data_IF_240621606290
#
_entry.id   IF_240621606290
#
_cell.length_a   1.000
_cell.length_b   1.000
_cell.length_c   1.000
_cell.angle_alpha   90.00
_cell.angle_beta   90.00
_cell.angle_gamma   90.00
#
_symmetry.space_group_name_H-M   'P 1'
#
loop_
_entity.id
_entity.type
_entity.pdbx_description
1 polymer ?
#
# COMPACT_ATOMS: atom_id res chain seq x y z
N UNK A 1 -24.66 0.16 -28.30
CA UNK A 1 -24.75 -1.00 -27.43
C UNK A 1 -25.14 -0.25 -26.01
N UNK A 2 -25.96 -0.48 -25.46
CA UNK A 2 -26.62 -0.21 -24.28
C UNK A 2 -25.09 -0.33 -23.06
N UNK A 3 -24.68 0.76 -22.29
CA UNK A 3 -23.90 0.59 -21.68
C UNK A 3 -24.91 -0.94 -20.38
N UNK A 4 -23.90 -1.76 -20.07
CA UNK A 4 -24.41 -2.66 -18.90
C UNK A 4 -23.95 -1.67 -17.20
N UNK A 5 -25.21 -2.31 -16.84
CA UNK A 5 -25.62 -1.43 -15.48
C UNK A 5 -24.23 -1.94 -14.61
N UNK A 6 -23.77 -0.84 -13.95
CA UNK A 6 -22.55 -1.45 -12.87
C UNK A 6 -23.02 -1.93 -11.46
N UNK A 7 -22.77 -2.66 -11.36
CA UNK A 7 -23.28 -3.97 -10.09
C UNK A 7 -21.88 -3.64 -8.66
N UNK A 8 -22.35 -2.76 -7.91
CA UNK A 8 -21.43 -2.91 -6.78
C UNK A 8 -21.06 -3.91 -5.71
N UNK A 9 -19.86 -4.55 -6.35
CA UNK A 9 -19.67 -6.14 -5.87
C UNK A 9 -19.22 -6.42 -3.77
N UNK A 10 -19.03 -4.96 -3.68
CA UNK A 10 -18.56 -4.90 -2.23
C UNK A 10 -18.23 -3.44 -1.97
N UNK A 11 -19.15 -3.55 -0.47
CA UNK A 11 -19.24 -2.08 0.44
C UNK A 11 -18.73 -1.96 1.48
N UNK A 12 -17.10 -1.31 1.83
CA UNK A 12 -16.28 -2.04 3.02
C UNK A 12 -16.97 -0.83 4.18
N UNK A 13 -18.19 -0.99 4.50
CA UNK A 13 -18.66 0.03 5.46
C UNK A 13 -17.78 0.80 6.52
N UNK A 14 -17.79 1.88 7.10
CA UNK A 14 -16.93 2.13 8.66
C UNK A 14 -17.87 1.32 9.74
N UNK A 15 -17.30 1.37 10.79
CA UNK A 15 -18.34 1.06 12.10
C UNK A 15 -17.42 1.75 13.28
N UNK A 16 -17.96 1.65 14.08
CA UNK A 16 -17.48 2.02 15.32
C UNK A 16 -15.94 1.98 16.18
N UNK A 17 -15.94 0.21 15.60
CA UNK A 17 -14.46 -0.50 15.33
C UNK A 17 -13.35 0.44 14.62
N UNK A 18 -13.84 0.70 13.26
CA UNK A 18 -12.90 0.71 12.35
C UNK A 18 -13.77 2.03 11.45
N UNK A 19 -13.87 3.15 12.49
CA UNK A 19 -14.67 4.70 11.57
C UNK A 19 -13.89 5.11 10.10
N UNK A 20 -12.97 4.54 9.33
CA UNK A 20 -12.58 4.52 8.11
C UNK A 20 -11.96 3.07 7.58
N UNK A 21 -12.06 3.34 6.43
CA UNK A 21 -11.77 2.02 5.79
C UNK A 21 -10.86 3.05 4.61
N UNK A 22 -10.20 2.71 3.67
CA UNK A 22 -9.60 3.58 2.95
C UNK A 22 -8.15 2.63 2.05
N UNK A 23 -7.37 3.74 0.76
CA UNK A 23 -6.56 3.04 0.25
C UNK A 23 -6.43 1.03 0.06
N UNK A 24 -7.43 1.12 -1.06
CA UNK A 24 -7.19 -0.35 -1.41
C UNK A 24 -6.11 -1.37 -2.34
N UNK A 25 -6.40 -2.17 -2.33
CA UNK A 25 -5.44 -2.65 -3.90
C UNK A 25 -6.24 -3.80 -3.79
N UNK A 26 -6.54 -4.45 -5.03
CA UNK A 26 -7.41 -5.34 -5.39
C UNK A 26 -6.19 -6.30 -6.02
N UNK A 27 -5.99 -7.74 -6.38
CA UNK A 27 -5.75 -8.85 -7.14
C UNK A 27 -6.49 -9.93 -7.07
N UNK A 28 -5.63 -10.46 -8.32
CA UNK A 28 -6.93 -11.89 -8.93
C UNK A 28 -5.85 -12.91 -8.74
N UNK A 29 -6.22 -13.50 -7.92
CA UNK A 29 -5.75 -15.00 -7.34
C UNK A 29 -5.23 -16.24 -8.44
N UNK A 30 -4.37 -16.81 -8.22
CA UNK A 30 -4.87 -18.24 -9.43
C UNK A 30 -5.51 -18.94 -9.61
N UNK A 31 -6.84 -18.96 -8.61
CA UNK A 31 -7.82 -19.89 -8.85
C UNK A 31 -9.13 -19.13 -9.42
N UNK A 32 -9.04 -17.19 -9.71
CA UNK A 32 -9.64 -16.37 -10.09
C UNK A 32 -10.61 -15.98 -9.10
N UNK A 33 -10.49 -15.70 -7.79
CA UNK A 33 -10.50 -15.50 -7.16
C UNK A 33 -10.55 -14.32 -6.29
N UNK A 34 -10.89 -13.02 -6.45
CA UNK A 34 -10.21 -11.73 -6.13
C UNK A 34 -10.07 -11.47 -4.41
N UNK A 35 -8.80 -11.07 -4.30
CA UNK A 35 -7.83 -10.41 -3.13
C UNK A 35 -7.77 -9.49 -3.19
N UNK A 36 -8.60 -8.28 -1.92
CA UNK A 36 -8.39 -6.88 -1.50
C UNK A 36 -7.84 -6.90 -0.43
N UNK A 37 -6.94 -6.24 -0.25
CA UNK A 37 -6.02 -5.75 0.66
C UNK A 37 -6.58 -3.92 1.07
N UNK A 38 -6.97 -3.33 2.35
CA UNK A 38 -6.83 -1.84 2.51
C UNK A 38 -6.69 -1.91 4.04
N UNK A 39 -6.46 -0.26 3.84
CA UNK A 39 -6.25 0.21 5.76
C UNK A 39 -6.98 0.46 5.84
N UNK A 40 -7.16 -0.30 7.26
CA UNK A 40 -8.76 -0.25 7.86
C UNK A 40 -8.12 0.55 9.28
N UNK A 41 -8.59 1.76 9.47
CA UNK A 41 -8.38 3.03 10.77
C UNK A 41 -8.85 2.25 11.54
N UNK A 42 -8.36 2.42 13.08
CA UNK A 42 -9.59 1.58 14.28
C UNK A 42 -9.05 2.88 15.27
N UNK A 43 -8.30 3.79 15.18
CA UNK A 43 -8.35 4.93 16.30
C UNK A 43 -8.81 6.26 15.72
N UNK A 44 -9.48 6.03 15.03
CA UNK A 44 -10.38 7.60 13.80
C UNK A 44 -9.97 7.81 12.79
N UNK A 45 -10.63 8.98 11.95
CA UNK A 45 -10.40 8.88 10.46
C UNK A 45 -9.41 9.70 10.21
N UNK A 46 -8.42 10.30 11.03
CA UNK A 46 -7.29 11.44 11.08
C UNK A 46 -6.42 10.64 9.73
N UNK A 47 -5.52 11.13 8.65
CA UNK A 47 -4.34 10.25 8.12
C UNK A 47 -2.88 9.74 9.41
N UNK A 48 -3.23 10.10 10.59
CA UNK A 48 -1.88 9.67 11.90
C UNK A 48 -2.91 8.55 12.89
N UNK A 49 -4.06 8.42 12.56
CA UNK A 49 -4.96 7.87 13.32
C UNK A 49 -4.29 6.43 13.31
N UNK A 50 -4.40 5.17 14.22
CA UNK A 50 -3.85 3.79 14.43
C UNK A 50 -4.88 3.25 13.16
N UNK A 51 -4.15 2.34 12.54
CA UNK A 51 -4.51 1.76 11.26
C UNK A 51 -4.12 0.71 11.13
N UNK A 52 -4.63 -0.69 10.56
CA UNK A 52 -4.23 -1.97 10.22
C UNK A 52 -4.31 -2.17 8.89
N UNK A 53 -3.67 -2.97 8.04
CA UNK A 53 -3.99 -3.85 7.17
C UNK A 53 -4.68 -4.90 6.92
N UNK A 54 -6.14 -4.76 6.51
CA UNK A 54 -7.14 -6.10 6.39
C UNK A 54 -6.84 -6.25 4.95
N UNK A 55 -7.58 -7.64 5.08
CA UNK A 55 -8.01 -8.17 3.63
C UNK A 55 -9.13 -9.12 3.74
N UNK A 56 -9.69 -9.06 2.63
CA UNK A 56 -10.93 -9.74 1.88
C UNK A 56 -10.57 -10.70 0.69
N UNK A 57 -11.06 -11.90 1.08
CA UNK A 57 -11.11 -12.97 -0.28
C UNK A 57 -12.95 -13.12 -0.98
N UNK A 58 -12.69 -12.74 -2.22
CA UNK A 58 -14.05 -12.93 -2.94
C UNK A 58 -13.92 -14.30 -2.99
N UNK A 59 -16.16 -14.66 -3.42
CA UNK A 59 -15.59 -15.94 -4.26
C UNK A 59 -16.00 -15.75 -5.30
N UNK A 60 -15.66 -17.43 -6.17
CA UNK A 60 -15.55 -16.91 -7.66
C UNK A 60 -16.44 -16.11 -8.38
N UNK A 61 -17.72 -15.49 -8.20
CA UNK A 61 -18.56 -15.00 -8.76
C UNK A 61 -18.58 -13.57 -8.31
N UNK A 62 -17.25 -13.01 -7.36
CA UNK A 62 -17.08 -11.50 -7.02
C UNK A 62 -18.49 -10.91 -6.18
N UNK A 63 -19.42 -12.08 -5.44
CA UNK A 63 -20.71 -11.53 -4.80
C UNK A 63 -20.94 -11.79 -3.49
N UNK A 64 -19.77 -13.00 -2.67
CA UNK A 64 -19.54 -13.02 -1.97
C UNK A 64 -18.36 -12.72 -0.95
N UNK A 65 -17.69 -12.16 0.17
CA UNK A 65 -16.85 -11.60 0.42
C UNK A 65 -16.53 -12.15 1.83
N UNK A 66 -15.21 -12.97 2.20
CA UNK A 66 -15.07 -13.47 3.67
C UNK A 66 -15.11 -12.12 4.73
N UNK A 67 -15.03 -12.33 6.07
CA UNK A 67 -14.23 -11.36 7.12
C UNK A 67 -13.64 -11.08 7.00
N UNK A 68 -12.66 -10.08 7.47
CA UNK A 68 -11.55 -9.21 7.98
C UNK A 68 -10.34 -10.06 8.17
N UNK A 69 -9.32 -10.50 7.11
CA UNK A 69 -8.08 -11.31 7.91
C UNK A 69 -7.11 -10.03 7.82
N UNK A 70 -6.44 -9.60 9.56
CA UNK A 70 -5.54 -9.00 9.71
C UNK A 70 -4.13 -9.25 9.06
N UNK A 71 -3.36 -9.04 8.28
CA UNK A 71 -2.46 -8.66 6.86
C UNK A 71 -1.57 -8.32 8.23
N UNK A 72 -1.37 -7.10 8.16
CA UNK A 72 -0.22 -6.73 9.31
C UNK A 72 -1.24 -5.85 10.31
N UNK A 73 -0.81 -5.72 11.46
CA UNK A 73 -1.92 -5.31 12.98
C UNK A 73 -1.15 -3.65 13.48
N UNK A 74 -0.42 -3.82 14.14
CA UNK A 74 0.57 -2.62 14.65
C UNK A 74 1.75 -2.13 14.47
N UNK A 75 2.33 -2.21 13.26
CA UNK A 75 3.78 -2.13 13.26
C UNK A 75 4.44 -0.45 13.35
N UNK A 76 3.79 0.11 13.19
CA UNK A 76 4.26 1.65 13.04
C UNK A 76 3.53 2.19 14.39
N UNK A 77 4.53 3.02 14.90
CA UNK A 77 4.08 4.16 15.65
C UNK A 77 3.18 4.55 15.61
N UNK A 78 2.31 5.36 14.84
CA UNK A 78 0.96 6.15 14.05
C UNK A 78 0.31 5.39 13.56
N UNK A 79 0.70 4.26 12.70
CA UNK A 79 -0.22 3.38 11.64
C UNK A 79 0.58 2.87 10.36
N UNK A 80 0.12 1.54 10.03
CA UNK A 80 0.50 1.34 8.90
C UNK A 80 -0.49 1.50 7.48
N UNK A 81 -0.13 1.71 6.72
CA UNK A 81 -1.19 2.67 5.41
C UNK A 81 -0.95 2.20 4.25
N UNK A 82 -1.47 2.65 3.25
CA UNK A 82 -1.33 2.79 1.78
C UNK A 82 -0.86 1.74 0.78
N UNK A 83 -1.69 0.70 0.87
CA UNK A 83 -1.06 -0.77 0.55
C UNK A 83 -1.03 -0.37 -1.39
N UNK A 84 -0.25 -1.59 -1.59
CA UNK A 84 -0.27 -1.92 -2.79
C UNK A 84 0.00 -3.51 -3.09
N UNK A 85 -0.68 -3.90 -4.39
CA UNK A 85 -0.36 -5.60 -4.50
C UNK A 85 -0.28 -5.93 -5.72
N UNK A 86 1.44 -6.63 -6.10
CA UNK A 86 1.79 -6.82 -7.33
C UNK A 86 1.77 -8.10 -7.36
N UNK A 87 1.27 -8.74 -8.14
CA UNK A 87 1.82 -10.23 -8.98
C UNK A 87 2.80 -10.19 -9.88
N UNK A 88 4.35 -10.24 -9.30
CA UNK A 88 5.37 -10.86 -9.86
C UNK A 88 5.47 -11.52 -11.04
N UNK A 89 6.14 -11.26 -12.12
CA UNK A 89 6.07 -12.51 -13.07
C UNK A 89 7.17 -13.77 -12.87
N UNK A 90 7.73 -13.66 -11.93
CA UNK A 90 7.52 -15.21 -10.71
C UNK A 90 6.89 -15.79 -10.41
N UNK A 91 5.27 -15.44 -10.44
CA UNK A 91 3.92 -15.62 -9.27
C UNK A 91 3.72 -15.36 -8.48
N UNK A 92 5.05 -14.49 -7.64
CA UNK A 92 5.18 -14.22 -6.15
C UNK A 92 4.17 -13.10 -6.36
N UNK A 93 3.48 -12.87 -5.15
CA UNK A 93 2.66 -11.38 -4.74
C UNK A 93 3.63 -10.35 -3.89
N UNK A 94 3.76 -9.32 -4.57
CA UNK A 94 4.76 -8.13 -3.50
C UNK A 94 3.59 -7.50 -2.86
N UNK A 95 3.40 -7.14 -1.89
CA UNK A 95 2.62 -6.15 -0.85
C UNK A 95 3.79 -5.18 -0.40
N UNK A 96 3.33 -4.00 -0.77
CA UNK A 96 3.78 -2.83 -0.47
C UNK A 96 2.91 -2.44 0.31
N UNK A 97 3.63 -1.56 1.76
CA UNK A 97 2.42 -0.62 3.10
C UNK A 97 3.19 0.21 3.29
N UNK A 98 3.00 1.48 3.53
CA UNK A 98 3.98 2.47 4.27
C UNK A 98 4.01 2.20 5.67
N UNK A 99 4.64 1.98 6.91
CA UNK A 99 4.90 2.10 8.27
C UNK A 99 5.43 3.95 8.33
N UNK A 100 4.08 3.87 9.25
CA UNK A 100 4.30 6.02 9.58
C UNK A 100 4.66 5.78 11.00
N UNK A 101 5.41 6.26 11.52
CA UNK A 101 6.44 6.58 12.65
C UNK A 101 5.95 8.18 13.10
N UNK A 102 5.86 8.73 12.28
CA UNK A 102 6.06 10.29 12.65
C UNK A 102 6.09 11.73 11.53
N UNK A 103 6.23 12.73 11.56
CA UNK A 103 6.47 13.79 9.79
C UNK A 103 7.24 13.25 9.71
N UNK A 104 8.87 12.84 10.19
CA UNK A 104 9.58 12.61 9.38
C UNK A 104 9.98 11.50 9.31
N UNK A 105 9.33 10.06 9.72
CA UNK A 105 9.34 8.69 9.25
C UNK A 105 8.42 8.17 8.60
N UNK A 106 8.17 8.20 7.53
CA UNK A 106 6.81 7.57 7.01
C UNK A 106 7.56 6.38 5.66
N UNK A 107 7.82 5.45 5.47
CA UNK A 107 8.59 4.48 4.67
C UNK A 107 7.68 3.38 3.81
N UNK A 108 7.66 2.98 2.80
CA UNK A 108 7.43 1.76 2.16
C UNK A 108 8.12 0.50 2.96
N UNK A 109 7.64 -0.39 3.24
CA UNK A 109 8.22 -1.65 3.35
C UNK A 109 7.30 -2.65 2.49
N UNK A 110 7.96 -3.68 2.15
CA UNK A 110 7.35 -4.67 1.28
C UNK A 110 7.18 -6.03 2.29
N UNK A 111 6.37 -7.15 1.79
CA UNK A 111 6.19 -8.30 2.30
C UNK A 111 5.30 -8.97 0.88
N UNK A 112 6.59 -10.33 1.02
CA UNK A 112 5.74 -11.42 -0.15
C UNK A 112 5.12 -12.40 0.02
N UNK A 113 4.47 -12.77 -0.59
CA UNK A 113 3.52 -14.53 -0.96
C UNK A 113 4.30 -15.39 -1.96
N UNK A 114 4.34 -16.53 -1.79
CA UNK A 114 4.81 -17.24 -2.57
C UNK A 114 3.20 -18.08 -3.04
N UNK A 115 2.23 -18.22 -2.05
CA UNK A 115 1.41 -18.90 -1.90
C UNK A 115 0.08 -18.39 -2.10
N UNK A 116 -0.26 -17.69 -2.66
CA UNK A 116 -1.35 -16.80 -3.32
C UNK A 116 -1.96 -15.93 -1.78
N UNK A 117 -0.74 -15.09 -1.61
CA UNK A 117 -1.52 -14.36 0.27
C UNK A 117 -1.66 -15.25 1.39
N UNK A 118 -1.74 -16.45 0.88
CA UNK A 118 -2.44 -17.21 2.68
C UNK A 118 -0.73 -17.11 3.50
N UNK A 119 0.68 -17.10 3.31
CA UNK A 119 1.69 -16.51 4.32
C UNK A 119 2.27 -15.53 3.67
N UNK A 120 2.72 -14.55 4.70
CA UNK A 120 4.01 -13.43 4.53
C UNK A 120 5.38 -13.51 4.89
N UNK A 121 5.89 -13.37 3.97
CA UNK A 121 7.54 -12.92 4.37
C UNK A 121 7.67 -12.00 5.99
N UNK A 122 8.96 -11.74 6.30
CA UNK A 122 9.41 -10.76 7.29
C UNK A 122 9.16 -9.56 5.99
N UNK A 123 9.34 -8.32 6.63
CA UNK A 123 8.72 -7.23 6.03
C UNK A 123 10.75 -6.77 5.34
N UNK A 124 10.99 -6.25 4.69
CA UNK A 124 12.14 -5.99 4.28
C UNK A 124 11.79 -4.05 4.08
N UNK A 125 13.03 -2.99 3.97
CA UNK A 125 12.76 -1.46 3.73
C UNK A 125 12.35 -1.58 2.27
N UNK A 126 12.09 -1.09 1.63
CA UNK A 126 12.24 -0.64 0.01
C UNK A 126 12.95 0.85 -0.10
N UNK A 127 12.62 1.66 0.84
CA UNK A 127 13.03 2.97 0.78
C UNK A 127 13.76 3.72 2.14
N UNK A 128 15.81 3.35 1.81
CA UNK A 128 16.55 3.12 3.39
C UNK A 128 16.75 5.02 3.31
N UNK A 129 16.46 5.80 2.82
CA UNK A 129 15.99 7.15 2.76
C UNK A 129 15.54 7.75 3.68
N UNK A 130 15.68 8.21 4.72
CA UNK A 130 14.59 8.60 6.02
C UNK A 130 14.09 9.44 5.41
N UNK A 131 12.84 9.90 5.60
CA UNK A 131 11.54 11.28 5.46
C UNK A 131 10.37 10.55 5.50
N UNK A 132 9.30 11.68 5.25
CA UNK A 132 7.56 11.49 4.99
C UNK A 132 7.63 10.81 3.46
N UNK A 133 7.65 9.99 3.33
CA UNK A 133 7.21 9.32 1.60
C UNK A 133 5.77 8.81 1.62
N UNK A 134 5.06 9.62 0.62
CA UNK A 134 3.88 9.71 0.41
C UNK A 134 4.21 8.35 -0.67
N UNK A 135 3.43 7.62 -0.90
CA UNK A 135 3.00 6.62 -1.88
C UNK A 135 1.63 6.44 -1.81
N UNK A 136 1.13 6.32 -2.77
CA UNK A 136 -0.30 6.37 -2.93
C UNK A 136 -0.55 4.81 -3.10
N UNK A 137 -1.81 4.10 -2.77
CA UNK A 137 -2.48 2.71 -3.11
C UNK A 137 -2.03 2.80 -4.37
N UNK A 138 -1.88 1.23 -3.93
CA UNK A 138 -2.43 0.72 -5.39
C UNK A 138 -1.25 1.39 -6.80
N UNK A 139 -0.08 1.89 -6.89
CA UNK A 139 1.03 2.15 -7.57
C UNK A 139 2.34 1.53 -7.64
N UNK A 140 2.53 0.31 -6.77
CA UNK A 140 3.77 -0.19 -7.08
C UNK A 140 3.38 -0.73 -8.64
N UNK A 141 3.94 -1.17 -9.45
CA UNK A 141 3.75 -1.21 -11.08
C UNK A 141 5.07 -1.97 -11.40
N UNK A 142 5.09 -2.96 -12.43
CA UNK A 142 6.14 -3.85 -13.15
C UNK A 142 6.20 -3.47 -14.38
N UNK A 143 7.34 -3.26 -15.00
CA UNK A 143 7.40 -2.33 -16.27
C UNK A 143 7.69 -3.76 -17.24
N UNK A 144 7.75 -3.56 -18.70
CA UNK A 144 7.39 -4.40 -19.55
C UNK A 144 9.22 -5.32 -19.45
N UNK A 145 10.07 -4.22 -19.17
CA UNK A 145 11.29 -4.62 -19.04
C UNK A 145 11.37 -5.65 -18.08
N UNK A 146 10.46 -5.81 -16.89
CA UNK A 146 10.90 -6.38 -15.63
C UNK A 146 11.04 -5.45 -14.30
N UNK A 147 11.40 -4.38 -14.42
CA UNK A 147 11.89 -3.39 -14.03
C UNK A 147 10.52 -3.08 -12.69
N UNK A 148 10.72 -3.03 -11.06
CA UNK A 148 9.48 -2.51 -10.45
C UNK A 148 9.88 -0.91 -10.18
N UNK A 149 8.41 -0.42 -10.18
CA UNK A 149 8.49 1.26 -10.07
C UNK A 149 7.63 1.36 -8.78
N UNK A 150 8.06 2.08 -7.64
CA UNK A 150 7.46 3.03 -6.31
C UNK A 150 7.88 4.39 -6.71
N UNK A 151 6.56 5.01 -7.43
CA UNK A 151 6.40 6.08 -7.79
C UNK A 151 5.97 7.06 -5.90
N UNK A 152 6.81 8.14 -5.54
CA UNK A 152 6.75 8.85 -4.25
C UNK A 152 6.45 9.97 -4.25
N UNK A 153 6.10 10.91 -3.48
CA UNK A 153 6.52 12.23 -2.92
C UNK A 153 7.37 12.26 -1.78
N UNK A 154 8.25 12.55 -2.14
CA UNK A 154 8.98 13.44 -0.15
C UNK A 154 8.57 14.61 -0.21
N UNK A 155 8.15 14.51 1.02
CA UNK A 155 7.73 15.70 2.18
C UNK A 155 9.13 16.35 3.32
N UNK A 156 9.84 17.15 2.61
CA UNK A 156 10.54 17.29 3.87
C UNK A 156 10.08 17.84 5.24
N UNK A 157 10.84 17.50 6.09
CA UNK A 157 10.11 17.91 7.37
C UNK A 157 11.39 18.06 8.43
N UNK A 158 11.95 19.09 8.47
CA UNK A 158 12.90 19.75 9.29
C UNK A 158 13.11 19.44 10.65
N UNK A 159 12.16 19.64 11.45
CA UNK A 159 11.74 18.86 13.11
C UNK A 159 11.01 18.19 13.25
N UNK A 160 10.49 17.53 12.14
CA UNK A 160 9.39 16.00 12.58
C UNK A 160 8.73 16.84 13.40
N UNK A 161 8.08 17.81 12.98
CA UNK A 161 5.97 18.47 13.26
C UNK A 161 5.89 18.71 12.15
N UNK A 162 4.20 18.72 12.86
CA UNK A 162 3.18 19.19 11.66
C UNK A 162 3.84 20.47 10.63
N UNK A 163 4.61 21.65 11.72
CA UNK A 163 4.78 22.91 11.55
C UNK A 163 5.83 22.86 10.37
N UNK A 164 6.92 22.19 10.63
CA UNK A 164 7.80 22.37 9.39
C UNK A 164 7.84 20.92 8.31
N UNK A 165 6.44 20.18 8.50
CA UNK A 165 5.91 19.40 7.35
C UNK A 165 5.57 20.42 5.78
N UNK A 166 6.81 20.23 5.07
CA UNK A 166 6.46 20.91 3.77
C UNK A 166 4.94 20.12 3.05
N UNK A 167 3.98 21.00 2.82
CA UNK A 167 2.60 20.70 1.63
C UNK A 167 3.38 20.38 0.15
N UNK A 168 4.05 20.50 -0.31
CA UNK A 168 4.58 20.44 -1.55
C UNK A 168 5.75 19.40 -1.58
N UNK A 169 5.44 18.19 -1.92
CA UNK A 169 5.96 17.30 -2.23
C UNK A 169 6.91 17.06 -3.59
N UNK A 170 8.12 16.25 -2.90
CA UNK A 170 9.15 16.38 -4.26
C UNK A 170 8.78 15.12 -4.73
N UNK A 171 7.99 15.19 -6.02
CA UNK A 171 7.78 14.09 -6.60
C UNK A 171 8.87 12.97 -7.70
N UNK A 172 9.56 12.05 -7.07
CA UNK A 172 10.41 10.45 -7.34
C UNK A 172 10.16 9.38 -7.36
N UNK A 173 10.64 8.67 -8.29
CA UNK A 173 10.29 7.09 -8.28
C UNK A 173 11.97 6.28 -7.35
N UNK A 174 11.38 5.01 -6.78
CA UNK A 174 12.40 3.99 -6.49
C UNK A 174 12.22 3.15 -7.75
N UNK A 175 13.34 2.62 -7.75
CA UNK A 175 13.70 1.20 -8.95
C UNK A 175 14.36 0.24 -8.83
N UNK A 176 13.51 -0.77 -9.39
CA UNK A 176 14.69 -2.07 -8.46
C UNK A 176 14.24 -3.27 -9.29
N UNK A 177 15.38 -3.67 -10.34
CA UNK A 177 15.92 -4.41 -11.17
C UNK A 177 15.93 -5.92 -10.55
N UNK A 178 15.68 -6.46 -9.43
CA UNK A 178 16.29 -7.69 -9.21
C UNK A 178 15.16 -8.55 -8.75
N UNK A 179 13.63 -8.06 -9.17
CA UNK A 179 12.72 -8.53 -8.55
C UNK A 179 12.05 -7.90 -7.10
N UNK A 180 12.44 -6.54 -6.74
CA UNK A 180 12.21 -5.42 -5.44
C UNK A 180 13.09 -6.14 -4.21
N UNK A 181 14.35 -7.09 -4.17
CA UNK A 181 14.88 -6.97 -3.20
C UNK A 181 15.92 -5.80 -2.92
N UNK A 182 16.53 -5.12 -3.93
CA UNK A 182 17.07 -3.95 -3.33
C UNK A 182 15.97 -2.80 -4.64
N UNK A 183 16.71 -1.78 -4.47
CA UNK A 183 16.22 -0.36 -4.59
C UNK A 183 16.62 0.48 -4.71
N UNK A 184 16.80 1.52 -5.67
CA UNK A 184 17.32 2.50 -5.58
C UNK A 184 16.68 3.88 -6.29
N UNK A 185 16.98 4.76 -6.30
CA UNK A 185 16.51 6.39 -6.37
C UNK A 185 16.34 6.27 -7.93
N UNK A 186 15.80 7.44 -8.51
CA UNK A 186 15.63 7.80 -9.72
C UNK A 186 17.15 8.78 -9.78
N UNK A 187 17.46 9.42 -10.61
CA UNK A 187 17.75 10.59 -11.22
C UNK A 187 17.33 11.86 -11.13
N UNK A 188 16.07 11.96 -11.56
CA UNK A 188 15.17 12.75 -11.64
C UNK A 188 14.08 13.15 -9.86
N UNK A 189 14.47 14.29 -9.41
CA UNK A 189 13.13 14.74 -8.61
C UNK A 189 12.90 15.84 -8.97
N UNK A 190 11.55 16.02 -8.91
CA UNK A 190 10.71 17.09 -9.37
C UNK A 190 9.82 17.39 -8.42
N UNK A 191 10.00 19.15 -7.95
CA UNK A 191 9.64 19.86 -7.64
C UNK A 191 8.14 20.09 -7.83
N UNK A 192 6.94 19.54 -7.33
CA UNK A 192 5.54 20.44 -7.73
C UNK A 192 5.47 21.62 -7.76
N UNK A 193 4.78 22.33 -8.45
CA UNK A 193 4.65 24.31 -7.86
C UNK A 193 4.29 24.53 -6.83
#
# INVERSE_FOLDING_TARGET
MKAKAVETLLLVEPSKANPRNSEGSIIELKDGRLFLAYSRFTGGGADNAPAQIAARVADHDGKAWSDDRILVDKEGVENVMSVSLLRLTSGEILMLYLLKNSWEDCRPYLRRSTDEMQTLSDRTLAIHDKGYFVVNNDRLVQLSSGRRVIPAALHPCKDGTFKTWDHRGIALCYLSDDGGRTWRRCRSALEAP
#
